data_IF_429409835549
#
_entry.id   IF_429409835549
#
_cell.length_a   1.000
_cell.length_b   1.000
_cell.length_c   1.000
_cell.angle_alpha   90.00
_cell.angle_beta   90.00
_cell.angle_gamma   90.00
#
_symmetry.space_group_name_H-M   'P 1'
#
loop_
_entity.id
_entity.type
_entity.pdbx_description
1 polymer ?
#
# COMPACT_ATOMS: atom_id res chain seq x y z
N UNK A 1 1.54 20.92 13.69
CA UNK A 1 0.74 19.48 14.60
C UNK A 1 -0.20 19.35 13.20
N UNK A 2 -0.94 18.14 13.40
CA UNK A 2 -1.45 17.55 12.85
C UNK A 2 -3.05 17.86 13.62
N UNK A 3 -4.47 17.99 12.94
CA UNK A 3 -5.88 18.76 13.08
C UNK A 3 -7.13 18.11 13.25
N UNK A 4 -7.88 18.03 13.91
CA UNK A 4 -9.00 17.30 13.75
C UNK A 4 -10.01 18.68 13.44
N UNK A 5 -10.53 17.96 12.15
CA UNK A 5 -11.63 18.91 11.92
C UNK A 5 -13.20 18.02 12.38
N UNK A 6 -14.03 19.30 12.94
CA UNK A 6 -15.43 18.97 13.20
C UNK A 6 -16.12 19.74 12.93
N UNK A 7 -17.25 19.04 11.53
CA UNK A 7 -18.19 19.52 10.67
C UNK A 7 -19.35 19.64 11.42
N UNK A 8 -19.89 20.77 11.85
CA UNK A 8 -22.12 20.55 12.55
C UNK A 8 -22.74 20.57 11.31
N UNK A 9 -23.10 19.29 11.19
CA UNK A 9 -23.56 19.22 10.16
C UNK A 9 -25.22 19.65 10.04
N UNK A 10 -25.71 20.39 11.28
CA UNK A 10 -26.72 21.33 11.80
C UNK A 10 -26.53 22.37 11.14
N UNK A 11 -25.49 23.39 11.80
CA UNK A 11 -25.29 24.62 11.46
C UNK A 11 -24.45 24.80 10.23
N UNK A 12 -23.72 24.17 9.92
CA UNK A 12 -22.41 24.15 9.00
C UNK A 12 -21.29 24.55 9.89
N UNK A 13 -20.79 24.85 10.67
CA UNK A 13 -19.96 25.07 11.33
C UNK A 13 -18.93 24.41 11.21
N UNK A 14 -17.80 24.70 11.13
CA UNK A 14 -16.16 24.36 10.70
C UNK A 14 -15.25 24.38 12.16
N UNK A 15 -14.97 23.40 12.75
CA UNK A 15 -14.19 23.36 13.92
C UNK A 15 -12.67 22.67 13.73
N UNK A 16 -11.80 23.58 13.48
CA UNK A 16 -10.39 22.82 13.84
C UNK A 16 -9.94 23.37 15.02
N UNK A 17 -9.17 22.02 15.72
CA UNK A 17 -8.49 21.59 17.00
C UNK A 17 -7.33 20.71 16.58
N UNK A 18 -6.06 21.15 17.81
CA UNK A 18 -5.29 20.54 17.54
C UNK A 18 -5.80 19.20 17.90
N UNK A 19 -4.66 18.36 17.48
CA UNK A 19 -5.08 16.33 17.98
C UNK A 19 -4.36 16.58 19.31
N UNK A 20 -5.08 16.07 20.67
CA UNK A 20 -4.62 15.37 21.93
C UNK A 20 -3.39 13.79 21.54
N UNK A 21 -2.81 14.38 22.61
CA UNK A 21 -2.00 13.43 22.95
C UNK A 21 -1.87 12.05 22.88
N UNK A 22 -3.21 11.74 23.35
CA UNK A 22 -3.69 10.15 22.60
C UNK A 22 -3.77 9.79 21.75
N UNK A 23 -4.63 11.01 20.68
CA UNK A 23 -4.91 10.52 19.07
C UNK A 23 -3.43 10.82 18.42
N UNK A 24 -2.79 11.46 18.77
CA UNK A 24 -1.42 11.54 18.35
C UNK A 24 -0.99 9.94 18.03
N UNK A 25 -0.93 9.48 19.12
CA UNK A 25 -0.07 8.29 19.70
C UNK A 25 -0.92 7.41 18.32
N UNK A 26 -2.33 7.42 18.54
CA UNK A 26 -3.01 6.59 18.10
C UNK A 26 -2.91 6.56 15.80
N UNK A 27 -2.62 8.38 15.60
CA UNK A 27 -1.90 8.47 14.33
C UNK A 27 -0.98 7.50 14.31
N UNK A 28 -0.14 7.33 15.14
CA UNK A 28 1.48 7.29 14.87
C UNK A 28 1.82 5.65 14.55
N UNK A 29 0.78 5.08 15.77
CA UNK A 29 0.62 3.63 15.89
C UNK A 29 -0.15 3.04 14.14
N UNK A 30 -1.00 3.72 14.04
CA UNK A 30 -2.09 3.57 12.67
C UNK A 30 -0.84 3.98 11.54
N UNK A 31 0.19 4.60 11.56
CA UNK A 31 0.66 4.66 10.31
C UNK A 31 2.20 3.85 10.42
N UNK A 32 2.42 3.73 11.65
CA UNK A 32 3.70 2.34 11.48
C UNK A 32 2.73 1.12 10.86
N UNK A 33 2.12 0.30 11.41
CA UNK A 33 1.29 -0.26 10.83
C UNK A 33 0.89 -0.55 9.80
N UNK A 34 0.52 0.75 8.62
CA UNK A 34 0.39 0.89 7.37
C UNK A 34 1.61 0.91 7.00
N UNK A 35 2.52 1.22 7.64
CA UNK A 35 3.81 1.28 6.77
C UNK A 35 4.58 -0.35 6.54
N UNK A 36 4.57 -0.88 7.60
CA UNK A 36 4.97 -2.61 7.64
C UNK A 36 4.05 -3.20 6.42
N UNK A 37 2.90 -2.61 6.94
CA UNK A 37 1.60 -3.54 5.98
C UNK A 37 2.67 -3.12 4.16
N UNK A 38 2.75 -2.13 3.99
CA UNK A 38 3.13 -1.34 2.81
C UNK A 38 4.50 -2.38 2.49
N UNK A 39 5.42 -2.53 3.21
CA UNK A 39 6.89 -3.20 3.13
C UNK A 39 6.61 -4.55 2.48
N UNK A 40 5.47 -5.14 3.16
CA UNK A 40 5.42 -6.61 3.01
C UNK A 40 4.84 -6.80 1.74
N UNK A 41 3.86 -5.84 1.08
CA UNK A 41 3.00 -5.76 0.14
C UNK A 41 3.88 -5.16 -1.01
N UNK A 42 4.63 -4.82 -1.06
CA UNK A 42 6.07 -4.27 -1.83
C UNK A 42 6.92 -5.71 -2.21
N UNK A 43 7.33 -6.24 -0.99
CA UNK A 43 7.80 -7.65 -1.26
C UNK A 43 7.45 -8.79 -1.71
N UNK A 44 6.18 -8.67 -1.22
CA UNK A 44 5.47 -9.89 -2.06
C UNK A 44 5.36 -9.47 -3.47
N UNK A 45 4.86 -8.38 -4.17
CA UNK A 45 5.23 -7.85 -4.99
C UNK A 45 6.30 -8.32 -6.27
N UNK A 46 7.33 -7.47 -5.68
CA UNK A 46 8.73 -7.45 -5.76
C UNK A 46 8.94 -9.26 -6.42
N UNK A 47 8.78 -10.22 -5.28
CA UNK A 47 9.03 -11.50 -5.63
C UNK A 47 8.50 -11.68 -6.58
N UNK A 48 6.80 -11.81 -6.76
CA UNK A 48 5.87 -12.36 -7.91
C UNK A 48 6.28 -12.33 -9.31
N UNK A 49 6.78 -10.23 -9.46
CA UNK A 49 7.05 -10.10 -10.30
C UNK A 49 8.60 -10.61 -10.91
N UNK A 50 9.87 -11.15 -10.17
CA UNK A 50 10.77 -11.60 -10.32
C UNK A 50 10.50 -13.05 -10.41
N UNK A 51 10.02 -14.18 -9.83
CA UNK A 51 9.24 -15.40 -9.99
C UNK A 51 8.99 -15.20 -11.45
N UNK A 52 7.77 -13.86 -12.45
CA UNK A 52 7.05 -14.02 -13.31
C UNK A 52 8.92 -14.06 -14.29
N UNK A 53 9.89 -13.19 -14.46
CA UNK A 53 10.26 -12.72 -15.06
C UNK A 53 11.71 -14.08 -15.16
N UNK A 54 11.71 -14.79 -14.10
CA UNK A 54 12.73 -16.07 -13.84
C UNK A 54 11.94 -17.23 -15.01
N UNK A 55 10.60 -17.35 -14.74
CA UNK A 55 9.54 -18.71 -15.47
C UNK A 55 9.60 -18.37 -16.87
N UNK A 56 9.59 -17.31 -17.20
CA UNK A 56 9.46 -16.61 -18.70
C UNK A 56 10.78 -16.53 -18.79
N UNK A 57 11.70 -16.35 -18.60
CA UNK A 57 13.33 -16.71 -19.12
C UNK A 57 13.36 -18.18 -18.86
N UNK A 58 13.31 -19.25 -18.42
CA UNK A 58 13.27 -20.67 -18.53
C UNK A 58 12.22 -21.38 -19.90
N UNK A 59 11.48 -20.64 -19.61
CA UNK A 59 10.25 -20.91 -20.87
C UNK A 59 11.03 -20.49 -22.10
N UNK A 60 11.29 -19.95 -21.99
CA UNK A 60 12.46 -19.07 -23.36
C UNK A 60 13.94 -19.94 -23.80
N UNK A 61 14.48 -20.44 -22.50
CA UNK A 61 15.28 -21.24 -22.61
C UNK A 61 14.52 -22.47 -23.11
N UNK A 62 13.76 -23.68 -22.68
CA UNK A 62 12.63 -24.28 -23.30
C UNK A 62 12.00 -24.22 -24.91
N UNK A 63 12.12 -23.20 -25.72
CA UNK A 63 11.71 -22.73 -26.87
C UNK A 63 10.83 -22.29 -27.10
N UNK A 64 9.82 -22.02 -25.89
CA UNK A 64 8.46 -21.00 -26.31
C UNK A 64 8.43 -19.85 -26.73
N UNK A 65 7.76 -18.97 -27.75
CA UNK A 65 7.54 -17.79 -28.34
C UNK A 65 7.03 -17.24 -27.21
N UNK A 66 7.42 -15.61 -27.11
CA UNK A 66 6.74 -14.96 -26.38
C UNK A 66 5.59 -14.67 -26.80
N UNK A 67 4.73 -15.47 -27.75
CA UNK A 67 3.21 -15.15 -27.68
C UNK A 67 2.67 -15.99 -26.86
N UNK A 68 3.38 -17.13 -27.07
CA UNK A 68 2.76 -18.53 -26.10
C UNK A 68 3.00 -18.77 -24.84
N UNK A 69 4.14 -17.75 -24.05
CA UNK A 69 3.93 -17.42 -22.50
C UNK A 69 3.07 -16.64 -22.30
N UNK A 70 2.71 -15.67 -23.34
CA UNK A 70 1.70 -14.28 -23.15
C UNK A 70 0.21 -15.13 -22.74
N UNK A 71 -0.11 -16.25 -23.84
CA UNK A 71 -1.19 -16.69 -23.73
C UNK A 71 -1.59 -17.47 -22.31
N UNK A 72 -0.78 -17.66 -21.70
CA UNK A 72 -1.17 -18.83 -19.77
C UNK A 72 -2.34 -17.99 -18.94
#
# INVERSE_FOLDING_TARGET
MATATIVNVSTGEIITRELTAEEEAERQAKDEVRQAQREEEEAVEAKRAADKASGDAKLKALGLTDDEIAAR
#
